data_IF_649247297501
#
_entry.id   IF_649247297501
#
_cell.length_a   1.000
_cell.length_b   1.000
_cell.length_c   1.000
_cell.angle_alpha   90.00
_cell.angle_beta   90.00
_cell.angle_gamma   90.00
#
_symmetry.space_group_name_H-M   'P 1'
#
loop_
_entity.id
_entity.type
_entity.pdbx_description
1 polymer ?
#
# COMPACT_ATOMS: atom_id res chain seq x y z
N UNK A 1 6.03 1.68 14.43
CA UNK A 1 6.59 1.36 13.54
C UNK A 1 5.83 2.24 12.42
N UNK A 2 6.65 2.90 11.66
CA UNK A 2 6.09 3.41 10.26
C UNK A 2 6.66 2.29 9.25
N UNK A 3 5.55 2.05 8.24
CA UNK A 3 5.97 1.63 6.82
C UNK A 3 5.83 2.67 5.53
N UNK A 4 6.90 3.38 5.15
CA UNK A 4 6.65 4.06 4.08
C UNK A 4 6.35 3.62 3.02
N UNK A 5 5.04 3.41 2.09
CA UNK A 5 4.71 3.14 0.81
C UNK A 5 4.19 3.88 -0.19
N UNK A 6 4.68 5.63 -0.02
CA UNK A 6 4.61 6.55 -0.66
C UNK A 6 5.18 6.10 -2.26
N UNK A 7 4.99 6.25 -3.10
CA UNK A 7 5.83 6.24 -4.39
C UNK A 7 6.56 5.09 -5.15
N UNK A 8 5.62 4.17 -3.80
CA UNK A 8 5.55 2.78 -4.17
C UNK A 8 4.92 1.94 -5.15
N UNK A 9 5.24 1.55 -6.69
CA UNK A 9 4.64 1.33 -7.38
C UNK A 9 4.09 -0.09 -7.42
N UNK A 10 4.72 -0.91 -6.24
CA UNK A 10 4.68 -2.10 -5.85
C UNK A 10 5.51 -3.31 -6.48
N UNK A 11 5.37 -4.16 -6.92
CA UNK A 11 6.61 -5.22 -7.67
C UNK A 11 5.78 -6.98 -7.13
N UNK A 12 6.29 -7.49 -6.77
CA UNK A 12 6.07 -9.37 -6.76
C UNK A 12 4.96 -9.41 -5.60
N UNK A 13 3.75 -10.14 -5.98
CA UNK A 13 2.83 -10.52 -5.62
C UNK A 13 2.78 -11.06 -4.08
N UNK A 14 4.07 -12.26 -4.13
CA UNK A 14 4.38 -13.13 -2.92
C UNK A 14 5.38 -12.01 -1.92
N UNK A 15 6.10 -11.20 -2.49
CA UNK A 15 6.49 -9.98 -1.95
C UNK A 15 5.45 -9.23 -0.78
N UNK A 16 4.57 -9.13 -1.30
CA UNK A 16 2.96 -8.26 -0.90
C UNK A 16 2.99 -9.17 0.33
N UNK A 17 2.20 -10.22 0.26
CA UNK A 17 1.95 -11.54 1.14
C UNK A 17 3.28 -11.63 2.35
N UNK A 18 4.50 -11.67 1.91
CA UNK A 18 5.75 -11.52 2.90
C UNK A 18 5.78 -10.30 3.46
N UNK A 19 5.56 -9.40 3.08
CA UNK A 19 5.54 -8.01 4.09
C UNK A 19 4.40 -8.18 5.09
N UNK A 20 3.08 -8.42 4.49
CA UNK A 20 2.04 -8.53 5.12
C UNK A 20 1.94 -9.82 6.11
N UNK A 21 2.47 -10.48 5.82
CA UNK A 21 2.92 -11.68 7.12
C UNK A 21 3.54 -11.62 8.18
N UNK A 22 4.72 -10.66 7.43
CA UNK A 22 5.47 -10.04 8.80
C UNK A 22 4.58 -9.15 10.19
N UNK A 23 3.20 -8.83 9.44
CA UNK A 23 2.43 -8.29 10.60
C UNK A 23 1.15 -9.27 10.90
N UNK A 24 0.94 -9.69 10.28
CA UNK A 24 -0.39 -10.45 10.34
C UNK A 24 -0.13 -11.45 11.00
N UNK A 25 -1.34 -12.33 11.36
CA UNK A 25 -1.18 -13.65 12.08
C UNK A 25 -0.88 -14.55 11.01
N UNK A 26 -0.47 -15.86 11.51
CA UNK A 26 -0.11 -16.97 11.24
C UNK A 26 -1.70 -17.39 9.96
N UNK A 27 -1.85 -17.52 8.48
CA UNK A 27 -2.60 -17.84 7.68
C UNK A 27 -3.82 -16.94 7.76
N UNK A 28 -3.47 -15.74 8.16
CA UNK A 28 -4.29 -14.69 7.68
C UNK A 28 -4.48 -14.65 6.58
N UNK A 29 -5.60 -14.01 5.67
CA UNK A 29 -6.10 -13.39 4.09
C UNK A 29 -5.62 -12.36 4.11
N UNK A 30 -4.29 -12.64 2.69
CA UNK A 30 -3.54 -10.97 2.24
C UNK A 30 -4.27 -10.50 1.41
N UNK A 31 -5.03 -11.21 0.19
CA UNK A 31 -5.50 -11.11 -1.10
C UNK A 31 -6.00 -12.23 -1.45
N UNK A 32 -7.34 -12.05 -2.52
CA UNK A 32 -8.00 -12.89 -3.63
C UNK A 32 -8.27 -12.19 -4.86
N UNK A 33 -8.13 -13.32 -6.16
CA UNK A 33 -8.03 -12.99 -7.00
C UNK A 33 -9.81 -13.40 -7.45
N UNK A 34 -10.69 -12.58 -8.53
CA UNK A 34 -11.51 -12.73 -8.83
C UNK A 34 -11.51 -13.01 -10.71
N UNK A 35 -11.81 -13.74 -11.72
CA UNK A 35 -11.59 -13.51 -13.17
C UNK A 35 -13.00 -13.05 -13.57
N UNK A 36 -13.16 -12.46 -14.95
CA UNK A 36 -14.11 -11.83 -15.53
C UNK A 36 -14.84 -12.55 -15.02
N UNK A 37 -15.42 -13.58 -15.33
CA UNK A 37 -16.90 -14.17 -14.61
C UNK A 37 -17.41 -14.22 -13.22
N UNK A 38 -16.46 -13.58 -12.44
CA UNK A 38 -16.82 -13.41 -11.28
C UNK A 38 -16.40 -14.63 -10.59
N UNK A 39 -15.71 -15.60 -10.79
CA UNK A 39 -15.18 -16.66 -9.96
C UNK A 39 -13.97 -16.54 -8.76
N UNK A 40 -14.04 -17.06 -7.95
CA UNK A 40 -12.77 -17.35 -6.75
C UNK A 40 -11.77 -17.65 -7.74
N UNK A 41 -10.70 -17.40 -8.05
CA UNK A 41 -9.28 -17.24 -8.76
C UNK A 41 -8.29 -17.92 -7.05
N UNK A 42 -7.08 -17.30 -7.32
CA UNK A 42 -6.51 -17.35 -6.20
C UNK A 42 -6.76 -16.71 -5.27
N UNK A 43 -6.36 -17.61 -3.77
CA UNK A 43 -6.78 -16.42 -2.44
C UNK A 43 -5.35 -17.04 -1.62
N UNK A 44 -4.35 -16.05 -1.50
CA UNK A 44 -3.05 -16.20 -0.39
C UNK A 44 -3.45 -15.40 0.59
N UNK A 45 -2.20 -16.26 1.86
CA UNK A 45 -2.67 -16.03 3.45
C UNK A 45 -1.67 -15.44 3.65
N UNK A 46 -0.83 -15.09 4.69
CA UNK A 46 0.30 -15.32 5.68
C UNK A 46 0.54 -16.59 6.00
N UNK A 47 0.87 -17.34 4.68
CA UNK A 47 1.81 -18.67 5.12
C UNK A 47 3.26 -18.77 4.39
N UNK A 48 3.42 -19.66 4.69
CA UNK A 48 4.93 -20.10 4.15
C UNK A 48 4.84 -20.24 2.81
N UNK A 49 4.04 -21.28 2.27
CA UNK A 49 3.92 -21.29 1.05
C UNK A 49 3.46 -20.24 -0.14
N UNK A 50 2.85 -19.21 0.48
CA UNK A 50 2.44 -18.14 -0.26
C UNK A 50 3.18 -17.05 -0.52
N UNK A 51 4.47 -17.11 0.16
CA UNK A 51 5.38 -16.03 0.26
C UNK A 51 6.82 -16.29 -0.36
N UNK A 52 6.97 -17.48 -0.10
CA UNK A 52 8.54 -18.21 -0.31
C UNK A 52 8.47 -18.34 -1.57
N UNK A 53 9.61 -18.16 -2.34
CA UNK A 53 9.78 -18.36 -3.44
C UNK A 53 10.72 -19.61 -3.32
N UNK A 54 9.86 -20.69 -4.62
CA UNK A 54 10.93 -22.32 -4.82
C UNK A 54 12.20 -22.23 -4.19
N UNK A 55 13.21 -23.08 -3.49
CA UNK A 55 14.39 -22.76 -3.27
C UNK A 55 15.01 -21.84 -2.39
N UNK A 56 14.09 -21.06 -2.03
CA UNK A 56 14.52 -20.20 -1.15
C UNK A 56 14.73 -20.11 0.25
N UNK A 57 15.30 -19.60 1.76
CA UNK A 57 14.75 -19.61 2.68
C UNK A 57 13.72 -18.81 2.95
N UNK A 58 12.71 -18.91 4.43
CA UNK A 58 11.80 -18.08 4.85
C UNK A 58 12.47 -16.81 5.17
N UNK A 59 12.31 -15.92 4.56
CA UNK A 59 13.00 -15.04 4.87
C UNK A 59 12.37 -13.58 6.13
N UNK A 60 11.31 -14.28 6.61
CA UNK A 60 10.49 -14.23 8.20
C UNK A 60 11.14 -14.85 9.44
N UNK A 61 12.01 -15.82 8.88
CA UNK A 61 12.75 -17.13 9.82
C UNK A 61 13.36 -15.58 10.87
N UNK A 62 13.00 -16.31 12.21
CA UNK A 62 13.48 -15.35 13.19
C UNK A 62 13.28 -13.71 12.99
N UNK A 63 11.78 -13.41 12.85
CA UNK A 63 11.32 -12.39 12.88
C UNK A 63 10.86 -12.05 14.51
N UNK A 64 11.08 -11.12 15.07
CA UNK A 64 10.65 -11.08 16.67
C UNK A 64 9.20 -11.20 16.41
N UNK A 65 8.44 -12.23 17.53
CA UNK A 65 7.14 -11.92 17.47
C UNK A 65 6.44 -10.82 17.96
N UNK A 66 7.27 -10.16 18.74
CA UNK A 66 7.26 -8.55 18.91
C UNK A 66 6.50 -7.82 17.59
N UNK A 67 7.16 -7.84 16.64
CA UNK A 67 6.77 -7.39 14.97
C UNK A 67 5.27 -7.57 15.11
N UNK A 68 4.69 -8.49 15.56
CA UNK A 68 2.72 -8.01 15.61
C UNK A 68 2.30 -7.79 16.44
N UNK A 69 2.74 -7.18 17.23
CA UNK A 69 2.18 -6.35 18.58
C UNK A 69 2.43 -5.02 18.62
N UNK A 70 3.59 -4.59 18.05
CA UNK A 70 3.86 -2.86 17.88
C UNK A 70 2.72 -1.98 16.92
N UNK A 71 2.43 -1.38 17.66
CA UNK A 71 1.55 -0.12 16.60
C UNK A 71 2.61 0.07 15.31
N UNK A 72 1.57 -0.09 13.75
CA UNK A 72 2.16 0.51 12.57
C UNK A 72 1.55 1.15 12.01
N UNK A 73 1.83 1.91 11.21
CA UNK A 73 1.34 3.50 10.56
C UNK A 73 1.70 3.01 9.15
N UNK A 74 0.72 3.08 7.87
CA UNK A 74 1.33 2.94 6.75
C UNK A 74 1.30 4.12 5.89
N UNK A 75 2.19 4.67 5.42
CA UNK A 75 2.19 5.98 4.44
C UNK A 75 1.67 5.29 2.89
N UNK A 76 0.78 6.18 2.85
CA UNK A 76 0.63 5.53 1.12
C UNK A 76 0.09 7.24 0.43
N UNK A 77 0.33 7.11 -0.74
CA UNK A 77 -0.33 8.37 -1.91
C UNK A 77 -0.67 7.93 -3.34
N UNK A 78 -1.00 8.84 -3.99
CA UNK A 78 -1.21 8.27 -5.39
C UNK A 78 -0.20 7.59 -6.23
N UNK A 79 0.78 7.69 -5.83
CA UNK A 79 1.80 6.75 -6.22
C UNK A 79 1.72 5.61 -5.32
N UNK A 80 1.42 5.19 -4.80
CA UNK A 80 1.16 3.70 -4.09
C UNK A 80 0.45 2.73 -4.62
N UNK A 81 1.27 1.79 -5.73
CA UNK A 81 -0.07 1.22 -6.38
C UNK A 81 0.07 -0.42 -6.30
N UNK A 82 -0.43 -1.15 -6.87
CA UNK A 82 -0.58 -2.72 -7.73
C UNK A 82 -0.17 -3.60 -5.97
N UNK A 83 0.94 -4.53 -5.65
CA UNK A 83 1.53 -4.66 -4.39
C UNK A 83 1.36 -4.20 -3.65
N UNK A 84 1.80 -2.51 -3.33
CA UNK A 84 1.48 -2.01 -2.18
C UNK A 84 0.16 -1.70 -1.54
N UNK A 85 -0.88 -1.96 -2.82
CA UNK A 85 -1.98 -1.58 -2.46
C UNK A 85 -2.62 -2.56 -1.97
N UNK A 86 -1.76 -3.76 -1.87
CA UNK A 86 -2.00 -5.42 -1.18
C UNK A 86 -1.93 -5.02 0.51
N UNK A 87 -0.78 -4.69 -0.17
CA UNK A 87 -0.07 -4.06 2.06
C UNK A 87 -0.60 -4.03 3.17
N UNK A 88 -1.14 -2.19 2.06
CA UNK A 88 -1.64 -1.86 2.82
C UNK A 88 -3.18 -1.95 3.16
N UNK A 89 -3.94 -2.82 1.96
CA UNK A 89 -5.03 -2.86 1.91
C UNK A 89 -5.69 -4.44 3.23
N UNK A 90 -4.41 -5.33 2.98
CA UNK A 90 -4.48 -6.12 4.03
C UNK A 90 -4.46 -6.10 5.44
N UNK A 91 -3.49 -4.98 5.63
CA UNK A 91 -3.08 -4.25 6.75
C UNK A 91 -4.20 -3.67 7.39
N UNK A 92 -4.56 -2.76 6.35
CA UNK A 92 -6.04 -1.87 6.99
C UNK A 92 -7.13 -2.92 7.25
N UNK A 93 -7.89 -3.95 6.27
CA UNK A 93 -9.10 -4.59 6.75
C UNK A 93 -8.63 -5.16 8.02
N UNK A 94 -7.68 -6.22 8.14
CA UNK A 94 -6.78 -6.92 9.76
C UNK A 94 -7.14 -5.59 10.67
N UNK A 95 -7.45 -4.20 10.76
CA UNK A 95 -7.23 -3.26 11.42
C UNK A 95 -5.72 -3.53 12.30
N UNK A 96 -4.87 -4.12 11.50
CA UNK A 96 -3.15 -4.25 12.12
C UNK A 96 -2.38 -3.21 11.90
N UNK A 97 -2.65 -1.84 10.94
CA UNK A 97 -2.43 -0.58 10.85
C UNK A 97 -2.99 0.47 10.80
N UNK A 98 -2.74 1.31 10.88
CA UNK A 98 -3.61 3.37 10.70
C UNK A 98 -3.18 3.12 9.06
N UNK A 99 -3.89 3.56 8.11
CA UNK A 99 -3.19 4.04 6.72
C UNK A 99 -3.76 5.33 6.92
N UNK A 100 -2.24 5.96 6.72
CA UNK A 100 -2.30 7.60 6.73
C UNK A 100 -1.77 8.10 5.15
N UNK A 101 -1.74 9.11 4.33
CA UNK A 101 -1.96 10.03 3.39
C UNK A 101 -2.88 10.53 2.42
N UNK A 102 -2.84 10.20 1.59
CA UNK A 102 -3.51 10.09 0.23
C UNK A 102 -4.13 8.66 -0.26
N UNK A 103 -5.62 8.93 -1.46
CA UNK A 103 -6.13 7.81 -1.91
C UNK A 103 -4.71 7.02 -2.75
N UNK A 104 -4.55 5.49 -2.42
CA UNK A 104 -3.47 4.84 -3.42
C UNK A 104 -4.25 4.95 -5.19
N UNK A 105 -3.16 4.30 -6.12
CA UNK A 105 -3.03 4.63 -7.33
C UNK A 105 -4.46 3.97 -7.61
N UNK A 106 -5.01 2.75 -7.36
CA UNK A 106 -6.35 2.16 -7.84
C UNK A 106 -5.91 1.04 -8.80
N UNK A 107 -4.29 0.45 -8.77
CA UNK A 107 -4.49 -0.66 -9.80
C UNK A 107 -4.16 -2.02 -9.01
N UNK A 108 -5.49 -2.92 -9.46
CA UNK A 108 -6.19 -3.43 -9.13
C UNK A 108 -6.02 -4.78 -10.10
N UNK A 109 -5.42 -5.36 -11.54
CA UNK A 109 -5.22 -5.57 -12.32
C UNK A 109 -4.33 -6.74 -12.56
N UNK A 110 -4.35 -8.21 -12.26
CA UNK A 110 -3.61 -8.96 -12.87
C UNK A 110 -3.39 -9.40 -14.13
N UNK A 111 -1.80 -9.64 -14.56
CA UNK A 111 -1.90 -9.90 -15.92
C UNK A 111 -1.04 -10.60 -16.14
N UNK A 112 -1.24 -11.69 -16.95
CA UNK A 112 -0.87 -12.89 -17.09
C UNK A 112 0.10 -12.73 -18.63
N UNK A 113 1.41 -12.99 -18.62
CA UNK A 113 2.05 -12.93 -20.03
C UNK A 113 1.95 -14.78 -20.34
N UNK A 114 1.72 -14.45 -21.26
CA UNK A 114 1.43 -15.57 -22.46
C UNK A 114 2.79 -16.41 -23.19
N UNK A 115 3.87 -16.60 -23.52
CA UNK A 115 4.65 -16.53 -24.20
C UNK A 115 4.00 -17.53 -25.78
N UNK A 116 4.27 -16.77 -26.81
CA UNK A 116 4.19 -17.19 -27.99
C UNK A 116 5.53 -18.10 -28.49
N UNK A 117 4.67 -19.00 -30.08
CA UNK A 117 5.57 -19.73 -30.54
C UNK A 117 7.12 -18.82 -31.13
N UNK A 118 6.70 -17.88 -31.72
CA UNK A 118 7.66 -16.93 -32.34
C UNK A 118 8.81 -16.05 -31.33
N UNK A 119 8.55 -16.39 -30.21
CA UNK A 119 9.69 -15.77 -29.51
C UNK A 119 8.66 -14.26 -28.65
N UNK A 120 7.49 -13.82 -29.13
CA UNK A 120 6.71 -12.71 -28.79
C UNK A 120 6.25 -13.14 -27.45
N UNK A 121 5.59 -12.26 -26.50
CA UNK A 121 4.43 -12.69 -25.97
C UNK A 121 3.23 -12.22 -25.92
N UNK A 122 2.07 -12.21 -25.61
CA UNK A 122 1.00 -11.70 -24.95
C UNK A 122 0.65 -11.12 -23.53
N UNK A 123 0.41 -9.64 -23.07
CA UNK A 123 0.12 -9.64 -21.63
C UNK A 123 -1.06 -9.30 -21.02
N UNK A 124 -1.94 -9.82 -20.80
CA UNK A 124 -3.33 -9.94 -20.57
C UNK A 124 -3.37 -9.58 -19.23
N UNK A 125 -4.91 -9.02 -19.19
CA UNK A 125 -5.70 -8.73 -17.69
C UNK A 125 -6.45 -9.76 -17.41
N UNK A 126 -6.52 -10.77 -16.78
CA UNK A 126 -6.89 -12.09 -16.36
C UNK A 126 -7.87 -12.33 -14.54
N UNK A 127 -8.20 -11.33 -13.99
CA UNK A 127 -8.30 -11.49 -13.07
C UNK A 127 -8.33 -10.02 -12.08
N UNK A 128 -9.15 -9.98 -11.53
CA UNK A 128 -8.51 -8.43 -9.98
C UNK A 128 -8.25 -8.84 -8.69
N UNK A 129 -7.44 -8.02 -8.21
CA UNK A 129 -7.47 -8.06 -7.21
C UNK A 129 -8.21 -7.65 -6.04
N UNK A 130 -8.85 -8.75 -4.70
CA UNK A 130 -9.56 -8.20 -3.80
C UNK A 130 -8.57 -8.12 -2.42
N UNK A 131 -9.10 -7.21 -1.42
CA UNK A 131 -8.66 -7.35 -0.36
C UNK A 131 -9.40 -8.27 0.84
N UNK A 132 -8.47 -8.92 2.23
CA UNK A 132 -9.71 -9.34 2.52
C UNK A 132 -10.90 -9.33 3.09
N UNK A 133 -11.23 -8.03 3.17
CA UNK A 133 -13.11 -7.94 3.09
C UNK A 133 -13.65 -7.71 1.84
N UNK A 134 -13.03 -8.35 0.75
CA UNK A 134 -13.72 -8.16 -0.53
C UNK A 134 -14.21 -7.20 -1.47
N UNK A 135 -12.61 -6.13 -1.29
CA UNK A 135 -12.83 -5.03 -1.74
C UNK A 135 -12.40 -4.84 -2.88
N UNK A 136 -12.70 -4.29 -4.30
CA UNK A 136 -11.83 -4.13 -5.29
C UNK A 136 -10.91 -3.13 -5.22
N UNK A 137 -9.95 -2.68 -5.58
CA UNK A 137 -8.53 -2.13 -5.51
C UNK A 137 -8.79 -1.35 -7.23
N UNK A 138 -9.29 -2.30 -8.10
CA UNK A 138 -9.70 -1.84 -9.27
C UNK A 138 -10.07 -0.42 -9.01
N UNK A 139 -9.53 0.81 -10.53
CA UNK A 139 -9.75 2.07 -10.22
C UNK A 139 -10.54 3.03 -8.67
N UNK A 140 -10.28 2.30 -7.67
CA UNK A 140 -10.40 2.76 -6.45
C UNK A 140 -9.13 3.15 -5.95
N UNK A 141 -8.49 2.21 -5.74
CA UNK A 141 -7.32 2.19 -4.29
C UNK A 141 -7.71 1.80 -3.06
N UNK A 142 -7.09 1.81 -2.71
CA UNK A 142 -6.90 2.20 -0.80
C UNK A 142 -6.87 3.37 -0.22
N UNK A 143 -8.25 3.55 0.20
CA UNK A 143 -8.87 5.14 1.28
C UNK A 143 -8.27 5.00 2.08
N UNK A 144 -7.17 6.05 2.97
CA UNK A 144 -6.34 6.02 4.17
C UNK A 144 -7.76 6.53 5.46
N UNK A 145 -7.02 5.60 6.21
CA UNK A 145 -8.15 5.95 7.66
C UNK A 145 -8.18 7.46 8.14
N UNK A 146 -6.79 7.85 7.62
CA UNK A 146 -6.05 9.13 8.37
C UNK A 146 -6.03 10.16 7.08
N UNK A 147 -6.87 10.87 6.23
CA UNK A 147 -6.40 11.30 5.27
C UNK A 147 -5.43 12.92 5.59
N UNK A 148 -4.07 12.88 5.27
CA UNK A 148 -3.36 14.36 5.24
C UNK A 148 -2.63 14.23 3.85
N UNK A 149 -2.84 15.61 3.59
CA UNK A 149 -2.63 15.78 2.02
C UNK A 149 -0.74 16.27 2.11
N UNK A 150 -0.75 16.14 1.32
CA UNK A 150 1.17 16.85 0.46
C UNK A 150 1.00 17.85 0.05
N UNK A 151 1.25 18.82 0.62
CA UNK A 151 1.17 20.35 -0.20
C UNK A 151 1.83 20.30 -1.49
N UNK A 152 3.36 19.50 -1.12
CA UNK A 152 4.03 20.07 -2.66
C UNK A 152 3.48 18.77 -3.72
N UNK A 153 2.54 18.40 -3.50
CA UNK A 153 2.14 17.43 -4.28
C UNK A 153 1.02 18.03 -5.33
N UNK A 154 1.25 18.34 -6.65
CA UNK A 154 0.12 19.27 -7.27
C UNK A 154 -0.93 18.44 -7.77
N UNK A 155 -0.06 17.08 -8.36
CA UNK A 155 -0.47 16.51 -9.67
C UNK A 155 -0.75 14.98 -9.11
N UNK A 156 -2.53 14.16 -9.19
CA UNK A 156 -2.19 12.96 -8.61
C UNK A 156 -2.83 12.34 -10.02
N UNK A 157 -2.29 11.62 -10.64
CA UNK A 157 -2.90 10.41 -11.50
C UNK A 157 -3.04 9.17 -10.52
N UNK A 158 -3.96 8.31 -11.30
CA UNK A 158 -4.90 6.89 -10.90
C UNK A 158 -4.97 6.23 -11.90
N UNK A 159 -5.07 5.08 -11.73
CA UNK A 159 -5.65 4.33 -12.46
C UNK A 159 -7.20 4.90 -13.18
N UNK A 160 -8.05 5.38 -12.66
CA UNK A 160 -9.11 5.75 -13.20
C UNK A 160 -8.88 7.11 -14.32
N UNK A 161 -7.87 7.70 -14.05
CA UNK A 161 -7.72 8.31 -15.35
C UNK A 161 -6.85 8.60 -16.89
N UNK A 162 -6.21 6.86 -16.37
CA UNK A 162 -6.06 6.08 -17.70
C UNK A 162 -6.99 6.35 -18.84
N UNK A 163 -7.01 6.23 -19.94
CA UNK A 163 -7.65 6.14 -20.87
C UNK A 163 -7.84 4.40 -21.22
N UNK A 164 -9.10 3.87 -21.32
CA UNK A 164 -9.38 2.48 -21.59
C UNK A 164 -9.12 1.99 -20.15
N UNK A 165 -8.89 2.20 -18.85
CA UNK A 165 -9.01 1.70 -17.61
C UNK A 165 -10.53 0.90 -17.61
N UNK A 166 -9.80 -0.44 -16.77
CA UNK A 166 -11.09 -1.49 -16.49
C UNK A 166 -12.07 -0.73 -15.17
N UNK A 167 -13.14 -0.51 -15.25
CA UNK A 167 -13.66 0.05 -13.81
C UNK A 167 -13.95 -0.92 -12.54
N UNK A 168 -14.11 -0.33 -11.58
CA UNK A 168 -14.56 -1.11 -10.48
C UNK A 168 -16.06 -2.01 -10.52
N UNK A 169 -15.54 -3.65 -10.56
CA UNK A 169 -16.53 -4.57 -11.03
C UNK A 169 -17.55 -4.48 -9.76
N UNK A 170 -17.57 -3.63 -8.28
CA UNK A 170 -18.42 -3.69 -7.53
C UNK A 170 -18.94 -2.75 -7.26
N UNK A 171 -18.79 -1.66 -8.52
CA UNK A 171 -19.39 -0.44 -7.95
C UNK A 171 -18.49 -0.01 -7.60
N UNK A 172 -19.02 1.66 -7.50
CA UNK A 172 -18.82 3.21 -6.40
C UNK A 172 -18.04 4.07 -7.27
N UNK A 173 -17.80 5.54 -7.00
CA UNK A 173 -17.50 6.70 -7.38
C UNK A 173 -15.66 6.41 -7.99
N UNK A 174 -15.56 5.82 -9.06
CA UNK A 174 -14.12 5.92 -9.64
C UNK A 174 -13.45 7.53 -9.01
N UNK A 175 -12.67 7.31 -8.21
CA UNK A 175 -12.05 8.54 -7.92
C UNK A 175 -10.78 9.06 -8.82
N UNK A 176 -11.48 10.50 -9.44
CA UNK A 176 -10.48 10.97 -11.06
C UNK A 176 -8.98 11.22 -10.13
N UNK A 177 -7.83 12.17 -10.71
CA UNK A 177 -7.30 12.35 -9.54
C UNK A 177 -7.08 14.25 -10.08
N UNK A 178 -6.86 14.45 -8.74
CA UNK A 178 -7.52 16.29 -8.42
C UNK A 178 -5.90 17.00 -9.22
N UNK A 179 -6.64 17.68 -10.49
CA UNK A 179 -5.45 18.80 -10.95
C UNK A 179 -5.87 19.65 -9.69
N UNK A 180 -4.59 20.23 -9.49
CA UNK A 180 -4.58 21.30 -8.20
C UNK A 180 -4.47 22.71 -9.12
N UNK A 181 -4.36 22.47 -9.97
CA UNK A 181 -4.29 24.29 -10.59
C UNK A 181 -3.97 24.27 -12.53
N UNK A 182 -4.75 24.69 -13.14
CA UNK A 182 -5.23 25.14 -14.60
C UNK A 182 -3.73 25.33 -15.36
N UNK A 183 -2.78 25.75 -14.73
CA UNK A 183 -1.12 26.11 -15.37
C UNK A 183 -0.42 24.93 -15.58
N UNK A 184 -0.81 24.07 -15.28
CA UNK A 184 0.18 22.60 -15.61
C UNK A 184 -0.25 21.64 -16.41
N UNK A 185 -1.56 21.44 -17.16
CA UNK A 185 -1.74 21.11 -18.42
C UNK A 185 -0.84 21.51 -19.38
N UNK A 186 -0.78 22.52 -19.88
CA UNK A 186 -0.28 23.16 -21.05
C UNK A 186 1.45 22.70 -20.81
N UNK A 187 1.59 22.47 -19.60
CA UNK A 187 3.62 21.87 -19.60
C UNK A 187 3.40 20.67 -19.16
N UNK A 188 2.86 19.68 -19.05
CA UNK A 188 2.71 18.28 -19.34
C UNK A 188 2.45 18.27 -20.65
N UNK A 189 1.41 18.35 -21.38
CA UNK A 189 1.11 17.81 -23.17
C UNK A 189 2.50 18.18 -23.81
N UNK A 190 3.05 19.14 -23.71
CA UNK A 190 4.20 20.35 -24.62
C UNK A 190 5.96 19.72 -24.31
N UNK A 191 5.57 18.53 -22.66
CA UNK A 191 6.63 17.52 -22.51
C UNK A 191 6.60 16.26 -23.41
N UNK A 192 5.54 15.65 -23.20
CA UNK A 192 5.38 14.75 -23.75
C UNK A 192 5.61 14.55 -24.98
N UNK A 193 5.40 15.73 -25.98
CA UNK A 193 5.48 15.25 -27.67
C UNK A 193 7.31 15.90 -27.56
N UNK A 194 7.93 16.88 -27.05
CA UNK A 194 9.24 17.42 -26.91
C UNK A 194 10.10 16.02 -26.55
N UNK A 195 9.88 14.94 -25.70
CA UNK A 195 10.30 13.72 -25.04
C UNK A 195 10.31 12.90 -26.15
N UNK A 196 9.36 12.72 -27.05
CA UNK A 196 9.49 11.70 -28.62
C UNK A 196 10.40 11.81 -29.38
N UNK A 197 10.73 13.45 -29.34
CA UNK A 197 11.32 13.85 -30.74
C UNK A 197 13.02 13.46 -30.52
N UNK A 198 13.80 13.39 -29.05
CA UNK A 198 15.12 13.48 -28.96
C UNK A 198 15.44 11.58 -28.56
N UNK A 199 15.39 10.87 -28.69
CA UNK A 199 16.59 9.75 -29.08
C UNK A 199 17.74 10.15 -29.27
N UNK A 200 18.58 8.90 -27.94
CA UNK A 200 19.91 8.89 -28.28
C UNK A 200 20.99 9.43 -27.63
N UNK A 201 21.15 9.15 -26.31
CA UNK A 201 22.61 9.72 -25.32
C UNK A 201 22.16 10.35 -24.80
N UNK A 202 21.99 9.87 -23.32
CA UNK A 202 22.05 10.43 -22.49
C UNK A 202 21.09 9.53 -21.01
N UNK A 203 22.00 8.09 -20.70
CA UNK A 203 21.21 7.12 -20.25
C UNK A 203 21.68 7.51 -18.83
N UNK A 204 22.68 7.78 -18.22
CA UNK A 204 23.25 7.56 -16.73
C UNK A 204 23.30 8.83 -16.30
N UNK A 205 23.16 10.24 -16.69
CA UNK A 205 22.66 11.12 -16.24
C UNK A 205 21.65 11.49 -15.46
N UNK A 206 20.21 10.66 -16.84
CA UNK A 206 18.72 11.11 -16.12
C UNK A 206 18.48 10.09 -15.27
N UNK A 207 19.40 8.85 -14.65
CA UNK A 207 19.14 7.85 -13.51
C UNK A 207 19.72 8.49 -12.48
N UNK A 208 20.51 9.30 -12.74
CA UNK A 208 21.21 9.84 -11.18
C UNK A 208 19.85 11.31 -10.84
N UNK A 209 19.88 11.53 -11.83
CA UNK A 209 18.73 13.29 -11.76
C UNK A 209 17.11 12.75 -11.15
N UNK A 210 17.12 11.26 -11.58
CA UNK A 210 15.60 10.80 -11.28
C UNK A 210 15.62 9.71 -9.86
N UNK A 211 16.88 9.61 -9.38
CA UNK A 211 17.34 8.95 -7.98
C UNK A 211 17.38 10.46 -6.94
N UNK A 212 17.65 11.39 -7.36
CA UNK A 212 17.64 12.65 -6.41
C UNK A 212 16.80 13.33 -6.63
N UNK A 213 16.32 13.32 -7.66
CA UNK A 213 14.63 13.80 -7.41
C UNK A 213 13.84 12.41 -6.64
N UNK A 214 13.82 11.50 -7.06
CA UNK A 214 12.95 10.40 -5.54
C UNK A 214 13.61 11.01 -4.46
N UNK A 215 14.62 10.76 -4.29
CA UNK A 215 15.55 11.16 -2.83
C UNK A 215 14.90 12.10 -2.19
N UNK A 216 14.99 13.27 -3.04
CA UNK A 216 14.12 14.95 -2.44
C UNK A 216 12.86 14.58 -2.25
N UNK A 217 12.27 13.67 -2.48
CA UNK A 217 10.73 13.80 -2.87
C UNK A 217 10.23 13.40 -1.03
N UNK A 218 10.94 12.79 -0.57
CA UNK A 218 10.58 12.27 0.58
C UNK A 218 11.86 12.81 2.04
N UNK A 219 11.33 14.32 2.18
CA UNK A 219 12.09 14.77 2.96
C UNK A 219 12.07 14.02 4.61
N UNK A 220 12.89 13.28 5.13
CA UNK A 220 12.96 12.22 6.83
C UNK A 220 12.19 13.49 8.17
N UNK A 221 12.57 14.37 7.40
CA UNK A 221 11.77 15.35 8.38
C UNK A 221 10.92 15.66 8.67
N UNK A 222 10.27 15.20 10.27
CA UNK A 222 8.54 15.19 10.24
C UNK A 222 8.21 16.67 10.43
N UNK A 223 9.64 18.00 10.59
CA UNK A 223 8.44 19.47 10.59
C UNK A 223 8.76 19.76 9.22
N UNK A 224 8.30 19.53 8.40
CA UNK A 224 8.68 19.52 6.25
C UNK A 224 7.60 18.68 5.79
N UNK A 225 7.93 17.55 6.26
CA UNK A 225 6.75 16.37 5.84
C UNK A 225 5.65 15.91 7.41
N UNK A 226 3.74 16.69 6.68
CA UNK A 226 2.46 16.43 6.93
C UNK A 226 2.57 15.36 7.52
N UNK A 227 2.53 14.18 6.44
CA UNK A 227 2.01 12.93 6.65
C UNK A 227 2.80 12.09 7.46
N UNK A 228 4.53 12.36 7.34
CA UNK A 228 5.40 11.62 8.72
C UNK A 228 4.98 11.94 9.94
N UNK A 229 4.96 13.07 10.29
CA UNK A 229 4.09 13.98 11.50
C UNK A 229 3.08 13.12 12.12
N UNK A 230 2.00 13.06 11.42
CA UNK A 230 1.21 12.51 11.51
C UNK A 230 1.29 11.06 11.78
N UNK A 231 1.76 9.95 11.18
CA UNK A 231 2.24 8.91 11.54
C UNK A 231 2.88 8.10 12.54
N UNK A 232 4.24 9.42 12.85
CA UNK A 232 4.77 9.66 13.94
C UNK A 232 3.86 9.81 15.08
N UNK A 233 2.83 10.96 15.36
CA UNK A 233 2.33 10.97 16.49
C UNK A 233 0.99 9.83 16.49
N UNK A 234 0.77 9.62 15.39
CA UNK A 234 -0.49 8.29 15.67
C UNK A 234 0.91 7.09 16.33
N UNK A 235 1.73 6.46 16.27
CA UNK A 235 2.96 5.67 16.78
C UNK A 235 3.01 5.88 18.01
N UNK A 236 3.42 7.14 18.42
CA UNK A 236 3.71 7.74 19.88
C UNK A 236 2.35 7.85 20.82
N UNK A 237 1.30 7.57 20.65
CA UNK A 237 -0.19 7.54 21.27
C UNK A 237 -0.89 6.85 20.92
N UNK A 238 -0.46 5.31 21.50
CA UNK A 238 -1.29 4.01 21.35
C UNK A 238 -2.53 4.20 21.89
N UNK A 239 -3.30 5.16 22.07
CA UNK A 239 -4.73 5.04 22.38
C UNK A 239 -5.34 5.50 21.15
N UNK A 240 -5.03 6.88 20.67
CA UNK A 240 -5.69 7.64 19.27
C UNK A 240 -4.80 6.22 17.99
N UNK A 241 -4.27 5.99 17.97
CA UNK A 241 -3.73 4.82 17.04
C UNK A 241 -4.95 3.73 16.96
N UNK A 242 -5.28 3.18 18.44
CA UNK A 242 -6.25 2.31 18.21
C UNK A 242 -7.49 2.63 18.15
N UNK A 243 -7.91 4.35 18.10
CA UNK A 243 -9.43 4.67 17.70
C UNK A 243 -8.91 5.48 16.63
N UNK A 244 -8.33 5.32 15.68
CA UNK A 244 -7.99 5.29 14.48
C UNK A 244 -8.24 4.27 13.65
N UNK A 245 -8.34 2.97 14.16
CA UNK A 245 -8.75 2.13 13.99
C UNK A 245 -10.07 0.89 14.15
N UNK A 246 -10.78 2.10 14.87
CA UNK A 246 -11.94 1.88 15.17
C UNK A 246 -12.22 0.42 16.34
N UNK A 247 -10.53 0.77 17.41
CA UNK A 247 -10.74 -0.50 18.12
C UNK A 247 -11.10 0.65 19.43
N UNK A 248 -11.70 -0.32 20.10
CA UNK A 248 -12.57 0.51 21.93
C UNK A 248 -10.94 0.80 22.54
N UNK A 249 -10.95 1.80 23.44
CA UNK A 249 -9.70 1.42 24.45
C UNK A 249 -9.59 0.36 25.21
N UNK A 250 -8.49 0.02 25.50
CA UNK A 250 -8.55 -1.06 26.66
C UNK A 250 -8.64 -0.48 28.04
N UNK A 251 -9.58 -1.08 28.67
CA UNK A 251 -10.53 -0.52 30.02
C UNK A 251 -8.64 -0.96 30.83
N UNK A 252 -7.98 0.15 31.55
CA UNK A 252 -6.46 -0.45 32.38
C UNK A 252 -7.07 -1.39 33.08
N UNK A 253 -6.36 -2.70 32.94
CA UNK A 253 -6.51 -3.50 33.92
C UNK A 253 -6.26 -3.14 35.50
N UNK A 254 -7.21 -3.93 36.30
CA UNK A 254 -7.63 -3.23 37.66
C UNK A 254 -6.18 -3.74 38.39
N UNK A 255 -5.13 -2.87 39.17
CA UNK A 255 -4.75 -3.23 39.59
C UNK A 255 -4.96 -4.32 40.79
N UNK A 256 -4.38 -5.67 40.67
CA UNK A 256 -5.43 -6.42 42.15
C UNK A 256 -4.89 -6.03 43.18
N UNK A 257 -5.14 -4.93 43.95
CA UNK A 257 -4.79 -4.77 45.38
C UNK A 257 -4.33 -6.38 45.96
N UNK A 258 -3.18 -6.72 46.32
CA UNK A 258 -2.84 -7.72 47.69
C UNK A 258 -3.54 -7.08 48.94
N UNK A 259 -4.40 -7.53 49.45
CA UNK A 259 -4.79 -7.73 50.40
C UNK A 259 -3.92 -8.42 51.41
N UNK A 260 -2.94 -7.58 51.88
CA UNK A 260 -2.09 -8.27 53.40
C UNK A 260 -3.05 -8.59 54.42
N UNK A 261 -3.54 -9.79 54.73
CA UNK A 261 -4.18 -10.53 56.29
C UNK A 261 -3.05 -10.39 57.25
N UNK A 262 -2.87 -9.36 57.75
CA UNK A 262 -2.51 -9.59 58.97
C UNK A 262 -3.18 -10.77 59.40
N UNK A 263 -2.66 -11.78 60.00
CA UNK A 263 -2.65 -13.03 60.88
C UNK A 263 -1.96 -12.28 62.69
N UNK A 264 -2.88 -11.52 63.16
CA UNK A 264 -2.59 -11.49 64.98
C UNK A 264 -2.65 -13.05 65.64
N UNK A 265 -1.18 -13.16 65.93
CA UNK A 265 -1.13 -13.82 66.66
C UNK A 265 0.39 -14.38 67.64
#
# INVERSE_FOLDING_TARGET
>A
MILDLRDDPGGLLNGAVGVSAAFLPEGAKVVSTKGRDGKDGMSLSALPKDYIFSGHADPLKGLPSEVKNIPVTVLINSGSASASEIVSGALQDHKRAVIVGTQSFGKGSVQTVLPLSNGSAIKLTTSLYYTPNDRSIQAQGIVPDVEVKDKNRTYESREADLAGHIGNPLGGEEVNGVVHDDAVEEKAASQADKEAAKGKNKGKDKEKEAEEELSSRHNPDPAKDAQLKAALDLVKDPAKWRESLGLAAKKPAKKDKKETTKEDK
#
